data_IF_811738533751
#
_entry.id   IF_811738533751
#
_cell.length_a   1.000
_cell.length_b   1.000
_cell.length_c   1.000
_cell.angle_alpha   90.00
_cell.angle_beta   90.00
_cell.angle_gamma   90.00
#
_symmetry.space_group_name_H-M   'P 1'
#
loop_
_entity.id
_entity.type
_entity.pdbx_description
1 polymer ?
#
# COMPACT_ATOMS: atom_id res chain seq x y z
N UNK A 1 -23.90 -43.62 33.19
CA UNK A 1 -24.36 -43.21 32.14
C UNK A 1 -24.23 -41.39 32.30
N UNK A 2 -23.43 -41.05 32.55
CA UNK A 2 -22.41 -39.69 32.40
C UNK A 2 -21.06 -39.65 32.14
N UNK A 3 -20.53 -39.98 30.82
CA UNK A 3 -19.48 -38.55 30.51
C UNK A 3 -19.88 -37.86 29.55
N UNK A 4 -20.77 -37.77 28.75
CA UNK A 4 -20.72 -36.91 27.13
C UNK A 4 -20.84 -35.86 27.44
N UNK A 5 -22.06 -35.38 28.19
CA UNK A 5 -22.06 -33.93 28.87
C UNK A 5 -20.93 -33.02 29.27
N UNK A 6 -20.12 -33.75 29.47
CA UNK A 6 -19.05 -32.33 29.89
C UNK A 6 -17.72 -32.09 28.81
N UNK A 7 -17.75 -32.90 28.30
CA UNK A 7 -16.50 -33.25 27.08
C UNK A 7 -16.87 -31.93 25.93
N UNK A 8 -17.99 -31.60 25.51
CA UNK A 8 -18.98 -30.85 25.44
C UNK A 8 -18.85 -29.30 25.23
N UNK A 9 -18.51 -28.88 26.74
CA UNK A 9 -18.84 -27.64 27.60
C UNK A 9 -17.31 -27.45 27.58
N UNK A 10 -15.93 -28.30 27.72
CA UNK A 10 -14.74 -28.12 27.40
C UNK A 10 -14.28 -27.53 26.23
N UNK A 11 -14.55 -28.29 25.09
CA UNK A 11 -14.24 -27.83 23.88
C UNK A 11 -14.47 -26.64 23.29
N UNK A 12 -16.16 -26.28 23.76
CA UNK A 12 -16.61 -25.16 22.92
C UNK A 12 -16.09 -23.66 23.89
N UNK A 13 -15.32 -23.96 25.05
CA UNK A 13 -14.41 -23.14 26.11
C UNK A 13 -13.20 -22.77 25.30
N UNK A 14 -12.34 -24.19 25.29
CA UNK A 14 -11.35 -23.92 24.98
C UNK A 14 -11.29 -22.93 23.41
N UNK A 15 -12.18 -23.63 22.61
CA UNK A 15 -12.11 -23.03 21.37
C UNK A 15 -12.44 -21.55 20.86
N UNK A 16 -12.84 -21.08 22.29
CA UNK A 16 -13.48 -19.43 22.01
C UNK A 16 -12.43 -18.76 22.65
N UNK A 17 -11.47 -19.39 23.66
CA UNK A 17 -10.38 -18.98 24.34
C UNK A 17 -8.78 -18.70 23.13
N UNK A 18 -9.23 -19.86 22.37
CA UNK A 18 -7.95 -19.36 21.15
C UNK A 18 -8.62 -18.78 20.48
N UNK A 19 -9.42 -18.21 19.79
CA UNK A 19 -10.42 -17.59 18.68
C UNK A 19 -9.95 -16.18 19.34
N UNK A 20 -10.82 -15.80 20.85
CA UNK A 20 -10.13 -14.13 21.38
C UNK A 20 -8.59 -14.20 20.90
N UNK A 21 -7.66 -15.06 21.42
CA UNK A 21 -6.66 -14.50 21.65
C UNK A 21 -5.71 -14.05 20.33
N UNK A 22 -6.32 -14.97 19.28
CA UNK A 22 -6.17 -14.51 17.73
C UNK A 22 -6.54 -13.94 17.19
N UNK A 23 -7.40 -12.89 17.93
CA UNK A 23 -8.36 -11.89 17.19
C UNK A 23 -7.66 -10.62 18.38
N UNK A 24 -6.91 -11.21 19.46
CA UNK A 24 -6.30 -10.03 20.57
C UNK A 24 -4.80 -10.00 19.86
N UNK A 25 -4.15 -10.92 19.54
CA UNK A 25 -2.78 -10.92 18.84
C UNK A 25 -2.91 -10.19 17.69
N UNK A 26 -4.35 -10.14 16.55
CA UNK A 26 -4.02 -10.05 15.13
C UNK A 26 -4.36 -7.82 15.84
N UNK A 27 -5.36 -7.95 16.44
CA UNK A 27 -5.53 -6.21 16.75
C UNK A 27 -4.14 -6.00 17.34
N UNK A 28 -3.19 -6.79 18.31
CA UNK A 28 -1.96 -5.92 18.44
C UNK A 28 -1.09 -6.26 17.92
N UNK A 29 -1.34 -6.81 16.05
CA UNK A 29 -0.43 -6.58 15.05
C UNK A 29 -0.71 -5.37 14.21
N UNK A 30 -2.21 -5.65 14.49
CA UNK A 30 -2.41 -3.87 13.47
C UNK A 30 -1.97 -2.47 14.30
N UNK A 31 -1.79 -2.67 15.48
CA UNK A 31 -1.98 -1.31 16.00
C UNK A 31 -0.16 -1.39 16.08
N UNK A 32 0.77 -2.08 15.72
CA UNK A 32 2.35 -2.07 15.99
C UNK A 32 2.65 -1.47 14.45
N UNK A 33 1.25 -1.44 13.95
CA UNK A 33 1.85 -1.53 12.36
C UNK A 33 0.31 -0.19 11.74
N UNK A 34 0.29 0.33 12.82
CA UNK A 34 -0.97 1.33 12.06
C UNK A 34 -0.22 2.50 11.28
N UNK A 35 0.88 2.94 11.73
CA UNK A 35 1.51 4.00 10.85
C UNK A 35 2.18 3.58 9.49
N UNK A 36 2.27 2.57 9.24
CA UNK A 36 3.05 1.84 8.44
C UNK A 36 2.32 2.40 6.70
N UNK A 37 1.02 2.35 6.62
CA UNK A 37 0.56 3.21 5.57
C UNK A 37 0.59 5.09 5.81
N UNK A 38 0.38 5.44 6.53
CA UNK A 38 0.19 6.61 6.19
C UNK A 38 1.82 7.31 6.06
N UNK A 39 2.42 6.82 6.80
CA UNK A 39 3.72 7.03 6.44
C UNK A 39 4.21 7.15 5.36
N UNK A 40 4.01 5.66 4.73
CA UNK A 40 4.49 5.65 3.10
C UNK A 40 3.58 6.32 2.01
N UNK A 41 2.19 6.64 2.46
CA UNK A 41 2.05 7.28 1.66
C UNK A 41 2.15 9.03 1.56
N UNK A 42 2.46 9.17 2.72
CA UNK A 42 3.36 10.77 2.86
C UNK A 42 4.50 10.42 2.10
N UNK A 43 5.50 9.80 2.19
CA UNK A 43 6.57 9.85 1.23
C UNK A 43 6.43 9.29 -0.02
N UNK A 44 5.25 8.92 -0.62
CA UNK A 44 4.94 8.66 -2.30
C UNK A 44 4.65 10.13 -2.44
N UNK A 45 3.95 10.53 -1.65
CA UNK A 45 3.79 12.04 -1.92
C UNK A 45 4.91 13.12 -2.28
N UNK A 46 5.31 13.36 -0.98
CA UNK A 46 6.51 13.95 -0.92
C UNK A 46 7.86 14.16 -2.14
N UNK A 47 8.10 12.39 -2.85
CA UNK A 47 8.66 12.17 -3.59
C UNK A 47 7.94 12.64 -5.11
N UNK A 48 6.66 12.38 -5.17
CA UNK A 48 6.09 12.72 -6.73
C UNK A 48 5.41 11.60 -7.32
N UNK A 49 5.95 10.09 -6.75
CA UNK A 49 5.28 9.02 -7.12
C UNK A 49 3.78 8.85 -7.44
N UNK A 50 2.59 9.47 -6.92
CA UNK A 50 1.22 9.09 -7.58
C UNK A 50 1.39 10.49 -8.34
N UNK A 51 2.16 11.58 -8.36
CA UNK A 51 1.92 12.65 -9.98
C UNK A 51 2.65 11.83 -11.14
N UNK A 52 3.49 11.16 -11.21
CA UNK A 52 4.40 10.64 -12.08
C UNK A 52 3.51 9.42 -12.75
N UNK A 53 2.85 8.73 -11.42
CA UNK A 53 1.94 7.30 -11.93
C UNK A 53 0.73 7.73 -12.83
N UNK A 54 0.08 9.41 -12.34
CA UNK A 54 -0.69 9.28 -12.78
C UNK A 54 -1.06 10.32 -13.58
N UNK A 55 0.39 11.10 -13.99
CA UNK A 55 0.59 11.86 -15.06
C UNK A 55 0.80 10.70 -16.54
N UNK A 56 1.17 9.58 -16.52
CA UNK A 56 1.85 8.85 -17.18
C UNK A 56 0.00 8.03 -18.12
N UNK A 57 -0.89 8.46 -17.60
CA UNK A 57 -2.34 7.69 -18.16
C UNK A 57 -1.78 5.87 -18.44
N UNK A 58 -0.92 5.40 -17.58
CA UNK A 58 -0.77 3.74 -18.33
C UNK A 58 0.26 3.40 -16.62
N UNK A 59 0.36 2.03 -17.24
CA UNK A 59 1.15 1.50 -15.61
C UNK A 59 2.74 1.35 -16.49
N UNK A 60 3.26 1.54 -14.82
CA UNK A 60 4.81 2.02 -15.12
C UNK A 60 5.72 1.42 -14.47
N UNK A 61 6.71 0.66 -14.86
CA UNK A 61 7.46 -0.19 -14.16
C UNK A 61 8.15 0.23 -13.18
N UNK A 62 8.88 -0.13 -11.85
CA UNK A 62 9.32 0.56 -10.62
C UNK A 62 11.01 1.41 -11.54
N UNK A 63 11.36 0.23 -12.27
CA UNK A 63 12.85 1.06 -13.26
C UNK A 63 12.22 2.33 -13.93
N UNK A 64 11.12 2.50 -14.56
CA UNK A 64 10.64 3.18 -15.06
C UNK A 64 10.30 4.90 -14.68
N UNK A 65 9.87 4.62 -13.45
CA UNK A 65 9.37 5.65 -11.94
C UNK A 65 10.73 6.12 -11.64
N UNK A 66 11.98 5.48 -11.41
CA UNK A 66 13.10 5.49 -10.61
C UNK A 66 13.75 6.57 -11.38
N UNK A 67 13.82 6.12 -13.09
CA UNK A 67 14.55 6.79 -14.22
C UNK A 67 13.57 8.02 -14.32
N UNK A 68 12.57 8.36 -14.40
CA UNK A 68 11.64 9.53 -14.47
C UNK A 68 12.20 10.98 -12.86
N UNK A 69 12.56 10.21 -11.89
CA UNK A 69 13.17 10.72 -10.60
C UNK A 69 14.57 11.22 -11.12
N UNK A 70 15.34 10.70 -12.12
CA UNK A 70 16.28 11.15 -12.14
C UNK A 70 17.74 10.87 -11.23
N UNK A 71 17.05 9.95 -10.14
CA UNK A 71 18.37 9.72 -8.94
C UNK A 71 19.49 8.80 -9.76
N UNK A 72 20.28 8.72 -8.88
CA UNK A 72 21.57 7.99 -9.37
C UNK A 72 21.68 6.83 -8.21
N UNK A 73 20.82 7.34 -7.49
CA UNK A 73 20.88 6.01 -6.74
C UNK A 73 20.08 4.32 -6.88
N UNK A 74 21.38 3.53 -6.74
CA UNK A 74 20.99 2.07 -7.44
C UNK A 74 19.97 1.43 -6.58
N UNK A 75 19.80 2.25 -5.46
CA UNK A 75 18.93 1.45 -4.10
C UNK A 75 17.52 2.19 -3.98
N UNK A 76 17.45 2.83 -5.11
CA UNK A 76 16.03 3.55 -5.63
C UNK A 76 15.09 2.56 -5.55
N UNK A 77 15.55 2.19 -6.95
CA UNK A 77 14.63 1.33 -7.25
C UNK A 77 13.76 0.17 -6.62
N UNK A 78 14.92 -0.60 -5.76
CA UNK A 78 13.73 -1.74 -5.18
C UNK A 78 13.15 -0.53 -3.96
N UNK A 79 13.58 -0.12 -3.55
CA UNK A 79 12.49 0.98 -2.32
C UNK A 79 11.57 1.68 -2.77
N UNK A 80 11.18 2.35 -3.94
CA UNK A 80 10.03 3.13 -4.40
C UNK A 80 9.16 1.58 -5.00
N UNK A 81 9.96 0.29 -5.14
CA UNK A 81 9.24 -1.15 -5.59
C UNK A 81 8.16 -1.56 -4.39
N UNK A 82 8.78 -1.50 -3.33
CA UNK A 82 8.35 -1.76 -2.15
C UNK A 82 7.57 -0.77 -1.82
N UNK A 83 7.39 0.43 -1.66
CA UNK A 83 6.39 1.82 -1.25
C UNK A 83 5.19 1.30 -2.51
N UNK A 84 5.51 1.18 -3.68
CA UNK A 84 4.10 0.53 -4.78
C UNK A 84 3.45 -0.43 -4.50
N UNK A 85 3.99 -1.63 -3.95
CA UNK A 85 4.01 -2.82 -3.97
C UNK A 85 2.41 -2.40 -2.37
N UNK A 86 3.05 -1.78 -1.34
CA UNK A 86 2.20 -1.27 -0.33
C UNK A 86 0.90 -0.91 -0.52
N UNK A 87 1.25 0.22 -1.44
CA UNK A 87 0.14 1.31 -2.00
C UNK A 87 -1.02 0.47 -2.91
N UNK A 88 -0.61 -0.87 -3.44
CA UNK A 88 -1.03 -1.40 -4.10
C UNK A 88 -2.27 -2.04 -2.64
N UNK A 89 -1.51 -2.82 -1.84
CA UNK A 89 -1.90 -3.56 -1.17
C UNK A 89 -3.84 -2.97 -0.93
N UNK A 90 -3.04 -1.81 -0.42
CA UNK A 90 -4.65 -0.94 0.06
C UNK A 90 -5.18 -0.29 -1.09
N UNK A 91 -4.92 -0.78 -2.00
CA UNK A 91 -5.92 0.03 -3.47
C UNK A 91 -5.98 1.16 -3.85
N UNK A 92 -4.79 1.80 -3.51
CA UNK A 92 -4.19 3.30 -3.72
C UNK A 92 -3.75 3.36 -5.27
N UNK A 93 -2.79 2.20 -5.70
CA UNK A 93 -2.48 2.02 -6.86
C UNK A 93 -2.87 0.18 -7.50
N UNK A 94 -3.03 0.71 -8.74
CA UNK A 94 -3.46 -0.83 -9.75
C UNK A 94 -2.09 -1.32 -9.79
N UNK A 95 -1.89 -2.95 -10.59
CA UNK A 95 -0.43 -3.45 -10.82
C UNK A 95 -1.15 -4.17 -11.82
N UNK A 96 -0.63 -4.72 -12.86
CA UNK A 96 -0.26 -6.05 -14.00
C UNK A 96 0.79 -5.99 -14.25
N UNK A 97 0.65 -7.71 -14.17
CA UNK A 97 2.02 -8.38 -14.05
C UNK A 97 2.40 -8.80 -16.00
N UNK A 98 3.16 -8.57 -16.64
CA UNK A 98 3.78 -8.71 -17.74
C UNK A 98 5.11 -9.46 -17.93
N UNK A 99 5.34 -10.41 -19.06
CA UNK A 99 6.37 -10.86 -19.32
C UNK A 99 7.52 -10.23 -20.39
N UNK A 100 8.53 -10.26 -19.85
CA UNK A 100 9.73 -9.71 -20.80
C UNK A 100 10.22 -10.46 -21.98
N UNK A 101 11.01 -10.23 -23.41
CA UNK A 101 11.53 -10.47 -23.89
C UNK A 101 12.42 -11.99 -23.64
N UNK A 102 12.75 -11.61 -22.31
CA UNK A 102 13.64 -12.88 -21.20
C UNK A 102 13.23 -13.65 -20.65
N UNK A 103 11.65 -13.81 -20.54
CA UNK A 103 10.40 -14.76 -19.77
C UNK A 103 10.73 -14.65 -18.64
N UNK A 104 11.10 -12.99 -17.97
CA UNK A 104 10.68 -12.66 -16.25
C UNK A 104 9.79 -12.01 -16.62
N UNK A 105 8.78 -12.22 -15.05
CA UNK A 105 7.92 -11.12 -14.34
C UNK A 105 8.10 -9.87 -13.95
N UNK A 106 7.66 -9.00 -14.75
CA UNK A 106 7.31 -7.59 -14.90
C UNK A 106 5.85 -6.87 -14.00
N UNK A 107 6.48 -6.33 -13.06
CA UNK A 107 5.07 -5.85 -12.20
C UNK A 107 4.96 -4.28 -12.99
N UNK A 108 4.03 -3.71 -13.27
CA UNK A 108 3.62 -2.11 -13.91
C UNK A 108 2.28 -2.41 -12.58
N UNK A 109 2.22 -0.76 -12.20
CA UNK A 109 1.72 -0.18 -11.38
C UNK A 109 1.18 1.16 -11.89
N UNK A 110 -0.31 1.21 -11.92
CA UNK A 110 -0.91 2.17 -12.56
C UNK A 110 -2.20 3.22 -11.17
N UNK A 111 -2.28 4.22 -11.74
CA UNK A 111 -3.05 5.42 -10.58
C UNK A 111 -4.29 4.41 -10.52
N UNK A 112 -5.17 4.02 -9.30
CA UNK A 112 -6.39 3.95 -8.97
C UNK A 112 -7.43 5.13 -8.70
N UNK A 113 -8.56 5.36 -9.18
CA UNK A 113 -9.59 6.38 -8.81
C UNK A 113 -9.15 7.23 -7.58
N UNK A 114 -8.65 6.83 -6.23
CA UNK A 114 -8.07 7.39 -5.36
C UNK A 114 -6.96 8.30 -5.69
N UNK A 115 -6.07 8.36 -6.22
CA UNK A 115 -4.79 8.74 -6.46
C UNK A 115 -5.04 10.23 -7.09
N UNK A 116 -6.42 10.62 -7.47
CA UNK A 116 -6.49 12.16 -7.96
C UNK A 116 -6.90 13.07 -7.23
N UNK A 117 -6.91 12.11 -5.53
CA UNK A 117 -7.19 13.03 -4.23
C UNK A 117 -6.12 13.42 -3.66
N UNK A 118 -5.09 12.26 -3.72
CA UNK A 118 -3.93 12.01 -2.94
C UNK A 118 -2.91 12.81 -3.23
N UNK A 119 -2.46 12.61 -4.80
CA UNK A 119 -1.78 13.69 -6.02
C UNK A 119 -2.14 14.79 -5.62
N UNK A 120 -1.33 15.32 -4.66
CA UNK A 120 -1.06 17.01 -4.55
C UNK A 120 -0.40 17.62 -5.86
N UNK A 121 -1.00 18.16 -6.57
CA UNK A 121 -0.74 19.54 -7.53
C UNK A 121 0.24 20.08 -6.51
N UNK A 122 1.30 20.35 -6.82
CA UNK A 122 2.11 21.34 -5.97
C UNK A 122 0.99 22.69 -5.67
N UNK A 123 0.98 22.63 -4.71
CA UNK A 123 0.40 23.87 -3.57
C UNK A 123 0.72 25.28 -4.52
N UNK A 124 0.76 25.75 -5.51
CA UNK A 124 0.64 27.04 -5.87
C UNK A 124 -0.61 27.84 -5.12
N UNK A 125 -0.52 27.68 -3.92
CA UNK A 125 -1.29 28.74 -3.16
C UNK A 125 -2.38 29.42 -4.55
N UNK A 126 -3.49 29.13 -4.74
CA UNK A 126 -4.30 30.28 -5.32
C UNK A 126 -4.55 31.41 -4.76
N UNK A 127 -3.59 32.13 -5.64
CA UNK A 127 -3.72 34.06 -5.28
C UNK A 127 -4.66 34.31 -5.11
N UNK A 128 -5.27 34.27 -3.82
CA UNK A 128 -6.43 35.21 -3.49
C UNK A 128 -6.69 36.53 -4.18
N UNK A 129 -7.88 36.80 -5.02
CA UNK A 129 -7.82 38.05 -5.92
C UNK A 129 -8.25 39.21 -4.57
N UNK A 130 -7.04 39.70 -4.91
CA UNK A 130 -7.21 41.48 -3.84
C UNK A 130 -8.57 41.67 -4.47
N UNK A 131 -9.13 42.10 -3.30
CA UNK A 131 -10.56 42.78 -3.01
C UNK A 131 -9.98 44.20 -3.64
N UNK A 132 -10.51 44.63 -4.41
CA UNK A 132 -10.79 46.16 -5.12
C UNK A 132 -11.82 46.91 -4.43
#
# INVERSE_FOLDING_TARGET
MIPVAENMKQQHGGALHEELDHDAYTYAMQLVSFSVLPMTLRVAVEVGLLNLISASGSHLSADEITARLETSNSLASPIIERILRLLCSYSILTFSSSTDAQGRSIVRYGAAPVCRYLALTRMETPSLPLSS
#
